data_IF_630736444059
#
_entry.id   IF_630736444059
#
_cell.length_a   1.000
_cell.length_b   1.000
_cell.length_c   1.000
_cell.angle_alpha   90.00
_cell.angle_beta   90.00
_cell.angle_gamma   90.00
#
_symmetry.space_group_name_H-M   'P 1'
#
loop_
_entity.id
_entity.type
_entity.pdbx_description
1 polymer ?
#
# COMPACT_ATOMS: atom_id res chain seq x y z
N UNK A 1 15.56 -24.63 3.65
CA UNK A 1 15.72 -25.41 2.93
C UNK A 1 14.75 -23.90 1.60
N UNK A 2 15.03 -23.68 0.61
CA UNK A 2 13.83 -23.48 -0.63
C UNK A 2 14.15 -23.53 -1.64
N UNK A 3 13.47 -24.20 -2.70
CA UNK A 3 13.38 -24.15 -3.77
C UNK A 3 12.50 -23.39 -4.88
N UNK A 4 12.64 -23.01 -6.06
CA UNK A 4 12.58 -21.70 -6.86
C UNK A 4 12.46 -22.63 -8.15
N UNK A 5 11.21 -22.54 -8.81
CA UNK A 5 11.40 -22.95 -10.54
C UNK A 5 10.47 -22.25 -11.34
N UNK A 6 11.07 -21.94 -12.66
CA UNK A 6 10.54 -21.30 -13.32
C UNK A 6 11.58 -20.68 -14.39
N UNK A 7 11.41 -19.44 -14.95
CA UNK A 7 11.85 -18.43 -15.81
C UNK A 7 13.00 -17.69 -15.09
N UNK A 8 13.80 -18.63 -13.56
CA UNK A 8 14.44 -17.58 -13.15
C UNK A 8 15.83 -16.43 -13.04
N UNK A 9 16.34 -16.96 -14.20
CA UNK A 9 16.94 -16.15 -15.12
C UNK A 9 16.55 -14.85 -15.64
N UNK A 10 16.13 -15.12 -17.23
CA UNK A 10 15.29 -14.29 -18.04
C UNK A 10 14.26 -13.21 -16.97
N UNK A 11 13.53 -13.90 -16.09
CA UNK A 11 12.71 -12.88 -15.08
C UNK A 11 13.77 -11.82 -13.59
N UNK A 12 14.85 -12.70 -13.70
CA UNK A 12 15.67 -11.66 -12.53
C UNK A 12 15.13 -12.37 -11.28
N UNK A 13 14.27 -13.46 -11.11
CA UNK A 13 13.82 -13.69 -9.94
C UNK A 13 14.89 -14.25 -9.15
N UNK A 14 15.89 -14.78 -9.56
CA UNK A 14 16.95 -15.28 -8.63
C UNK A 14 18.07 -14.51 -8.29
N UNK A 15 18.01 -13.37 -8.83
CA UNK A 15 18.93 -12.11 -8.49
C UNK A 15 18.64 -11.53 -7.44
N UNK A 16 16.52 -11.10 -7.16
CA UNK A 16 15.99 -10.75 -6.58
C UNK A 16 15.89 -11.71 -5.08
N UNK A 17 15.67 -12.66 -5.26
CA UNK A 17 16.28 -13.42 -4.31
C UNK A 17 17.15 -13.68 -3.69
N UNK A 18 18.34 -13.32 -4.07
CA UNK A 18 19.55 -12.86 -3.78
C UNK A 18 19.98 -11.52 -2.55
N UNK A 19 19.44 -10.59 -3.77
CA UNK A 19 19.46 -8.89 -2.85
C UNK A 19 18.47 -9.05 -1.51
N UNK A 20 17.31 -9.53 -2.19
CA UNK A 20 16.66 -9.08 -0.56
C UNK A 20 16.72 -10.09 0.29
N UNK A 21 17.91 -11.37 0.46
CA UNK A 21 18.54 -11.99 1.45
C UNK A 21 19.40 -11.25 2.23
N UNK A 22 20.15 -10.45 1.15
CA UNK A 22 21.21 -9.12 1.76
C UNK A 22 20.96 -8.61 2.35
N UNK A 23 19.88 -7.55 1.48
CA UNK A 23 19.31 -6.58 2.12
C UNK A 23 18.94 -6.39 3.70
N UNK A 24 18.36 -7.83 3.38
CA UNK A 24 17.60 -8.29 4.87
C UNK A 24 18.89 -9.02 5.79
N UNK A 25 19.79 -8.19 5.82
CA UNK A 25 21.18 -8.93 6.67
C UNK A 25 21.43 -10.33 6.57
N UNK A 26 20.49 -11.28 5.61
CA UNK A 26 20.88 -12.72 5.52
C UNK A 26 21.62 -13.35 4.96
N UNK A 27 21.86 -14.68 4.94
CA UNK A 27 22.71 -15.16 4.18
C UNK A 27 22.46 -16.73 3.71
N UNK A 28 22.92 -16.82 2.68
CA UNK A 28 22.39 -17.85 1.17
C UNK A 28 23.42 -18.63 0.79
N UNK A 29 23.17 -19.82 0.51
CA UNK A 29 24.33 -21.19 0.49
C UNK A 29 23.27 -21.48 -0.81
N UNK A 30 24.18 -21.32 -1.94
CA UNK A 30 23.39 -22.39 -3.39
C UNK A 30 23.91 -23.89 -2.94
N UNK A 31 22.80 -24.76 -3.19
CA UNK A 31 22.83 -26.21 -3.19
C UNK A 31 22.97 -27.06 -4.36
N UNK A 32 22.20 -26.20 -5.31
CA UNK A 32 21.40 -27.00 -6.64
C UNK A 32 21.12 -25.53 -7.67
N UNK A 33 21.83 -25.46 -8.86
CA UNK A 33 21.06 -24.48 -10.04
C UNK A 33 20.53 -25.25 -10.74
N UNK A 34 19.89 -25.38 -11.81
CA UNK A 34 19.46 -26.05 -13.34
C UNK A 34 18.77 -24.72 -13.50
N UNK A 35 19.97 -24.62 -15.03
CA UNK A 35 19.41 -23.93 -15.79
C UNK A 35 18.90 -24.01 -16.98
N UNK A 36 17.65 -23.80 -17.72
CA UNK A 36 17.16 -24.45 -18.81
C UNK A 36 17.64 -23.78 -20.11
N UNK A 37 18.02 -24.11 -20.99
CA UNK A 37 18.66 -24.62 -22.29
C UNK A 37 18.01 -23.92 -23.22
N UNK A 38 16.82 -23.97 -23.50
CA UNK A 38 16.08 -23.13 -24.00
C UNK A 38 15.09 -22.38 -23.80
N UNK A 39 14.68 -21.09 -24.23
CA UNK A 39 13.74 -19.83 -23.82
C UNK A 39 12.92 -20.39 -23.06
N UNK A 40 12.41 -21.26 -23.61
CA UNK A 40 10.71 -22.44 -22.83
C UNK A 40 11.10 -23.49 -22.11
N UNK A 41 12.59 -23.16 -21.79
CA UNK A 41 12.54 -24.23 -20.40
C UNK A 41 12.83 -23.52 -18.88
N UNK A 42 12.03 -24.17 -18.22
CA UNK A 42 12.21 -24.12 -16.49
C UNK A 42 13.38 -23.99 -16.42
N UNK A 43 14.09 -23.13 -15.50
CA UNK A 43 14.94 -23.34 -14.47
C UNK A 43 14.87 -23.56 -13.19
N UNK A 44 15.75 -24.05 -12.30
CA UNK A 44 15.73 -25.10 -10.69
C UNK A 44 16.55 -24.01 -10.31
N UNK A 45 16.45 -23.91 -8.88
CA UNK A 45 17.63 -23.07 -7.71
C UNK A 45 16.90 -23.93 -6.33
N UNK A 46 17.65 -24.33 -5.79
CA UNK A 46 17.52 -24.69 -4.39
C UNK A 46 18.65 -24.34 -3.64
N UNK A 47 18.63 -23.60 -2.62
CA UNK A 47 19.55 -22.39 -1.70
C UNK A 47 18.99 -22.60 -0.33
N UNK A 48 19.94 -22.99 0.49
CA UNK A 48 19.46 -22.75 1.95
C UNK A 48 19.48 -21.34 2.45
N UNK A 49 18.73 -21.14 3.03
CA UNK A 49 18.64 -19.24 3.80
C UNK A 49 18.75 -19.45 5.14
N UNK A 50 19.77 -18.62 5.75
CA UNK A 50 20.53 -18.34 6.77
C UNK A 50 20.05 -16.58 7.63
N UNK A 51 19.54 -16.94 8.57
CA UNK A 51 18.60 -15.90 9.27
C UNK A 51 19.92 -15.55 11.21
N UNK A 52 19.49 -14.96 10.96
CA UNK A 52 20.37 -14.71 12.91
C UNK A 52 19.67 -15.13 14.15
N UNK A 53 18.38 -15.26 13.61
CA UNK A 53 17.46 -16.15 14.75
C UNK A 53 16.09 -16.01 13.80
N UNK A 54 15.17 -17.17 14.75
CA UNK A 54 13.91 -17.60 13.88
C UNK A 54 12.81 -16.67 13.57
N UNK A 55 13.12 -15.54 14.04
CA UNK A 55 12.06 -14.29 13.63
C UNK A 55 12.61 -13.72 12.60
N UNK A 56 13.45 -13.53 12.26
CA UNK A 56 14.75 -13.03 11.27
C UNK A 56 14.70 -13.69 10.17
N UNK A 57 14.53 -14.78 10.25
CA UNK A 57 14.73 -15.85 9.27
C UNK A 57 12.83 -16.28 8.96
N UNK A 58 12.14 -16.24 9.59
CA UNK A 58 10.68 -15.85 9.21
C UNK A 58 10.35 -14.43 8.38
N UNK A 59 11.07 -13.35 8.82
CA UNK A 59 10.97 -12.16 7.92
C UNK A 59 11.71 -12.67 6.75
N UNK A 60 12.91 -13.08 6.10
CA UNK A 60 13.49 -12.86 4.94
C UNK A 60 12.48 -14.59 3.92
N UNK A 61 11.63 -15.44 4.95
CA UNK A 61 11.08 -16.22 4.19
C UNK A 61 10.09 -15.49 3.68
N UNK A 62 9.03 -14.62 4.25
CA UNK A 62 7.81 -13.79 4.12
C UNK A 62 8.59 -12.85 2.97
N UNK A 63 8.97 -12.38 2.51
CA UNK A 63 9.72 -11.70 0.88
C UNK A 63 9.92 -13.06 -0.09
N UNK A 64 10.65 -14.06 0.31
CA UNK A 64 11.17 -14.82 -0.64
C UNK A 64 9.88 -15.77 -0.99
N UNK A 65 8.97 -15.90 -0.20
CA UNK A 65 7.60 -16.95 -0.79
C UNK A 65 6.97 -15.46 -2.03
N UNK A 66 7.08 -14.38 -1.87
CA UNK A 66 6.57 -13.27 -2.91
C UNK A 66 7.04 -13.31 -4.24
N UNK A 67 8.68 -13.70 -3.98
CA UNK A 67 9.43 -14.08 -4.83
C UNK A 67 9.13 -15.65 -5.93
N UNK A 68 8.30 -16.69 -5.11
CA UNK A 68 7.85 -17.67 -5.71
C UNK A 68 9.06 -18.96 -5.41
N UNK A 69 9.36 -18.79 -4.23
CA UNK A 69 10.15 -19.66 -3.66
C UNK A 69 9.53 -20.90 -2.47
N UNK A 70 9.40 -21.82 -2.52
CA UNK A 70 8.42 -22.83 -1.83
C UNK A 70 9.88 -23.20 -0.52
N UNK A 71 9.35 -23.99 0.27
CA UNK A 71 9.86 -24.73 1.38
C UNK A 71 8.92 -26.22 1.10
N UNK A 72 10.10 -27.31 1.21
CA UNK A 72 9.61 -28.65 1.05
C UNK A 72 8.46 -29.06 2.20
N UNK A 73 8.37 -28.06 3.45
CA UNK A 73 7.71 -28.62 3.78
C UNK A 73 5.54 -27.90 3.68
N UNK A 74 4.87 -28.74 3.14
CA UNK A 74 4.13 -28.06 2.57
C UNK A 74 2.95 -27.59 3.96
N UNK A 75 2.52 -26.75 4.19
CA UNK A 75 1.66 -26.51 5.12
C UNK A 75 0.40 -25.67 4.90
N UNK A 76 -1.05 -26.40 5.39
CA UNK A 76 -2.07 -25.33 4.99
C UNK A 76 -1.59 -24.47 5.00
N UNK A 77 -2.12 -23.53 4.42
CA UNK A 77 -2.50 -22.07 4.66
C UNK A 77 -3.67 -22.01 5.62
N UNK A 78 -3.57 -20.78 6.90
CA UNK A 78 -4.02 -20.48 7.94
C UNK A 78 -5.19 -19.07 6.94
N UNK A 79 -6.13 -19.49 7.99
CA UNK A 79 -7.35 -18.81 7.36
C UNK A 79 -7.99 -17.98 8.87
N UNK A 80 -8.51 -16.64 8.92
CA UNK A 80 -9.34 -16.48 10.03
C UNK A 80 -10.28 -15.44 9.56
N UNK A 81 -11.58 -15.77 10.12
CA UNK A 81 -12.79 -15.13 9.97
C UNK A 81 -13.03 -13.46 10.14
N UNK A 82 -13.43 -12.47 8.78
CA UNK A 82 -13.80 -11.54 8.97
C UNK A 82 -14.66 -11.59 10.21
N UNK A 83 -14.04 -10.38 10.84
CA UNK A 83 -15.27 -9.82 12.45
C UNK A 83 -16.33 -9.06 11.73
N UNK A 84 -16.41 -8.58 10.73
CA UNK A 84 -17.72 -7.19 9.82
C UNK A 84 -17.75 -7.23 8.92
N UNK A 85 -18.44 -6.83 8.05
CA UNK A 85 -18.43 -6.64 6.53
C UNK A 85 -17.23 -5.57 6.31
N UNK A 86 -16.67 -5.77 5.43
CA UNK A 86 -15.79 -5.02 4.47
C UNK A 86 -14.83 -4.65 5.56
N UNK A 87 -14.10 -5.89 6.37
CA UNK A 87 -13.12 -5.69 7.34
C UNK A 87 -12.01 -7.03 6.91
N UNK A 88 -11.09 -6.87 6.69
CA UNK A 88 -10.42 -7.98 7.09
C UNK A 88 -9.59 -8.34 8.36
N UNK A 89 -9.36 -9.26 8.74
CA UNK A 89 -8.71 -9.72 9.86
C UNK A 89 -7.43 -9.56 9.90
N UNK A 90 -7.19 -9.56 10.93
CA UNK A 90 -5.04 -8.83 10.99
C UNK A 90 -3.94 -9.80 10.90
N UNK A 91 -2.85 -9.52 9.69
CA UNK A 91 -2.06 -10.34 9.12
C UNK A 91 -3.07 -10.55 7.83
N UNK A 92 -3.89 -10.70 7.41
CA UNK A 92 -4.44 -11.34 6.36
C UNK A 92 -3.27 -10.91 4.87
N UNK A 93 -3.45 -11.86 4.28
CA UNK A 93 -2.64 -12.08 2.43
C UNK A 93 -2.91 -11.03 1.79
N UNK A 94 -2.26 -9.83 1.56
CA UNK A 94 -2.44 -8.96 0.22
C UNK A 94 -1.88 -9.51 -0.96
N UNK A 95 -3.24 -9.54 -1.56
CA UNK A 95 -2.82 -10.23 -3.33
C UNK A 95 -2.13 -9.37 -4.02
N UNK A 96 -1.08 -9.75 -5.45
CA UNK A 96 -0.49 -9.40 -6.13
C UNK A 96 -1.09 -9.90 -7.33
N UNK A 97 -1.00 -9.24 -9.01
CA UNK A 97 -1.70 -9.60 -10.11
C UNK A 97 -1.18 -11.25 -10.15
N UNK A 98 -0.11 -11.43 -9.75
CA UNK A 98 0.62 -12.78 -10.40
C UNK A 98 -0.20 -14.43 -10.12
N UNK A 99 -0.47 -15.00 -10.27
CA UNK A 99 -1.34 -16.21 -10.14
C UNK A 99 -0.44 -17.21 -9.17
N UNK A 100 -1.59 -17.14 -8.34
CA UNK A 100 -1.76 -17.45 -6.97
C UNK A 100 -2.46 -18.96 -6.53
N UNK A 101 -1.71 -19.82 -5.91
CA UNK A 101 -2.25 -20.77 -5.42
C UNK A 101 -1.98 -21.23 -3.65
N UNK A 102 -2.88 -21.77 -3.09
CA UNK A 102 -3.20 -21.43 -1.28
C UNK A 102 -3.34 -23.71 -1.31
N UNK A 103 -2.51 -23.82 -0.63
CA UNK A 103 -1.96 -24.99 0.34
C UNK A 103 -3.57 -25.27 1.55
N UNK A 104 -4.44 -26.00 1.16
CA UNK A 104 -5.80 -26.24 1.84
C UNK A 104 -6.21 -27.58 1.66
N UNK A 105 -6.16 -27.88 2.69
CA UNK A 105 -6.69 -29.89 3.41
C UNK A 105 -5.75 -30.54 2.20
N UNK A 106 -4.54 -30.13 2.64
CA UNK A 106 -3.53 -31.44 1.74
C UNK A 106 -3.67 -31.04 0.32
N UNK A 107 -4.49 -29.90 -0.37
CA UNK A 107 -4.36 -29.86 -1.88
C UNK A 107 -3.79 -28.33 -2.42
N UNK A 108 -2.95 -27.92 -3.61
CA UNK A 108 -3.41 -26.68 -4.27
C UNK A 108 -4.54 -26.47 -4.88
N UNK A 109 -5.02 -25.08 -4.23
CA UNK A 109 -5.89 -24.99 -5.06
C UNK A 109 -6.17 -23.63 -5.38
N UNK A 110 -5.78 -23.46 -6.80
CA UNK A 110 -5.65 -22.46 -7.54
C UNK A 110 -6.57 -20.87 -6.95
N UNK A 111 -6.40 -19.79 -7.00
CA UNK A 111 -7.18 -18.12 -6.48
C UNK A 111 -7.68 -17.94 -7.62
N UNK A 112 -9.00 -17.94 -7.90
CA UNK A 112 -9.51 -17.10 -8.90
C UNK A 112 -9.50 -15.66 -8.56
N UNK A 113 -10.06 -15.25 -9.77
CA UNK A 113 -10.38 -13.92 -9.77
C UNK A 113 -9.17 -12.87 -9.32
N UNK A 114 -8.05 -13.09 -9.65
CA UNK A 114 -6.72 -12.44 -9.29
C UNK A 114 -6.58 -10.89 -9.42
N UNK A 115 -6.53 -10.48 -8.66
CA UNK A 115 -6.15 -8.78 -8.69
C UNK A 115 -5.69 -8.29 -7.34
N UNK A 116 -4.36 -7.01 -7.56
CA UNK A 116 -3.71 -6.92 -6.70
C UNK A 116 -4.47 -5.86 -5.77
N UNK A 117 -4.02 -5.97 -4.73
CA UNK A 117 -4.37 -5.22 -3.19
C UNK A 117 -5.41 -5.90 -2.81
N UNK A 118 -5.68 -7.36 -2.84
CA UNK A 118 -7.08 -7.40 -2.50
C UNK A 118 -6.64 -9.22 -1.27
N UNK A 119 -7.31 -9.58 -0.65
CA UNK A 119 -7.79 -10.65 0.06
C UNK A 119 -7.86 -11.91 -0.45
N UNK A 120 -7.85 -13.10 -0.09
CA UNK A 120 -8.17 -14.51 -0.67
C UNK A 120 -9.07 -15.19 0.52
N UNK A 121 -9.92 -15.15 -0.07
CA UNK A 121 -11.38 -16.12 0.74
C UNK A 121 -11.75 -17.38 0.44
N UNK A 122 -11.43 -18.07 1.33
CA UNK A 122 -11.55 -19.90 1.16
C UNK A 122 -13.32 -20.31 1.56
N UNK A 123 -13.64 -20.97 0.41
CA UNK A 123 -15.07 -21.66 0.21
C UNK A 123 -14.96 -23.05 0.23
N UNK A 124 -14.78 -24.02 1.18
CA UNK A 124 -14.83 -25.25 0.98
C UNK A 124 -13.52 -25.69 0.73
N UNK A 125 -13.34 -26.51 -0.84
CA UNK A 125 -12.77 -26.23 -1.65
C UNK A 125 -12.14 -25.19 -2.96
N UNK A 126 -12.70 -23.90 -2.77
CA UNK A 126 -12.45 -23.09 -4.06
C UNK A 126 -11.61 -22.07 -2.96
N UNK A 127 -10.97 -21.23 -3.38
CA UNK A 127 -10.26 -20.29 -3.52
C UNK A 127 -10.36 -19.14 -4.15
N UNK A 128 -10.58 -17.61 -3.86
CA UNK A 128 -10.63 -16.43 -4.76
C UNK A 128 -10.46 -15.39 -4.15
N UNK A 129 -9.97 -14.71 -5.15
CA UNK A 129 -9.44 -12.98 -4.77
C UNK A 129 -11.04 -12.25 -4.23
N UNK A 130 -11.29 -11.56 -3.49
CA UNK A 130 -12.03 -10.41 -3.11
C UNK A 130 -11.78 -9.25 -2.47
N UNK A 131 -12.36 -8.25 -3.28
CA UNK A 131 -11.69 -6.66 -2.65
C UNK A 131 -12.67 -6.35 -1.68
N UNK A 132 -12.18 -5.35 -0.49
CA UNK A 132 -12.71 -5.10 0.70
C UNK A 132 -14.14 -4.71 0.85
N UNK A 133 -14.62 -3.97 -0.32
CA UNK A 133 -16.03 -3.73 -0.06
C UNK A 133 -16.27 -5.17 -0.41
N UNK A 134 -16.53 -6.21 -0.74
CA UNK A 134 -17.37 -7.29 -0.88
C UNK A 134 -17.06 -8.20 0.25
N UNK A 135 -15.78 -8.00 0.98
CA UNK A 135 -16.22 -9.09 2.16
C UNK A 135 -16.82 -9.07 3.22
N UNK A 136 -17.72 -10.35 4.00
CA UNK A 136 -18.67 -10.22 4.62
C UNK A 136 -18.04 -10.94 5.78
N UNK A 137 -19.09 -10.59 7.03
CA UNK A 137 -19.02 -11.06 8.31
C UNK A 137 -18.59 -12.40 7.97
N UNK A 138 -17.79 -12.93 8.52
CA UNK A 138 -17.53 -14.75 8.51
C UNK A 138 -17.14 -15.38 7.30
N UNK A 139 -16.61 -14.72 6.49
CA UNK A 139 -15.57 -14.64 5.49
C UNK A 139 -14.59 -15.52 5.82
N UNK A 140 -13.73 -16.75 5.15
CA UNK A 140 -12.68 -17.08 5.94
C UNK A 140 -11.16 -16.48 4.75
N UNK A 141 -10.78 -15.81 5.49
CA UNK A 141 -9.72 -15.08 4.66
C UNK A 141 -8.17 -15.58 4.73
N UNK A 142 -7.22 -16.03 3.72
CA UNK A 142 -5.92 -16.31 4.51
C UNK A 142 -5.60 -15.11 5.40
N UNK A 143 -4.61 -15.35 5.69
CA UNK A 143 -3.83 -15.03 6.86
C UNK A 143 -2.16 -15.49 6.86
N UNK A 144 -1.44 -14.66 6.93
CA UNK A 144 0.33 -14.85 6.63
C UNK A 144 0.52 -15.07 5.45
N UNK A 145 1.89 -15.69 5.05
CA UNK A 145 2.42 -16.21 3.80
C UNK A 145 2.37 -17.94 3.93
N UNK A 146 2.50 -18.67 4.85
CA UNK A 146 2.12 -20.00 4.68
C UNK A 146 0.95 -20.80 4.35
N UNK A 147 1.63 -21.52 2.91
CA UNK A 147 0.78 -22.26 2.08
C UNK A 147 0.26 -21.66 1.13
N UNK A 148 1.06 -20.01 0.82
CA UNK A 148 0.72 -19.66 -0.47
C UNK A 148 2.06 -19.80 -1.44
N UNK A 149 1.63 -20.29 -2.70
CA UNK A 149 2.61 -20.44 -3.73
C UNK A 149 2.28 -19.01 -4.93
N UNK A 150 2.99 -18.03 -5.10
CA UNK A 150 3.01 -17.45 -6.18
C UNK A 150 3.81 -17.58 -7.78
N UNK A 151 3.32 -17.71 -8.83
CA UNK A 151 3.76 -17.88 -9.92
C UNK A 151 4.43 -16.29 -10.94
N UNK A 152 5.39 -16.00 -10.36
CA UNK A 152 5.72 -14.99 -10.95
C UNK A 152 5.82 -15.26 -12.54
N UNK A 153 4.94 -14.14 -13.78
CA UNK A 153 5.19 -13.98 -14.94
C UNK A 153 6.17 -14.16 -15.47
N UNK A 154 6.74 -14.40 -16.75
CA UNK A 154 7.53 -14.20 -18.02
C UNK A 154 8.35 -12.86 -17.77
N UNK A 155 9.60 -12.12 -17.70
CA UNK A 155 9.70 -10.70 -17.85
C UNK A 155 9.42 -10.18 -19.36
N UNK A 156 8.03 -9.34 -20.06
CA UNK A 156 8.22 -9.05 -20.72
C UNK A 156 9.69 -8.06 -21.12
N UNK A 157 9.97 -8.22 -22.38
CA UNK A 157 11.91 -8.25 -22.56
C UNK A 157 12.06 -6.73 -23.21
N UNK A 158 10.63 -6.18 -23.37
CA UNK A 158 10.84 -4.24 -23.39
C UNK A 158 10.70 -4.07 -22.24
N UNK A 159 12.20 -2.68 -21.92
CA UNK A 159 12.49 -2.47 -20.88
C UNK A 159 11.38 -2.14 -19.95
N UNK A 160 11.12 -2.41 -18.84
CA UNK A 160 10.37 -1.74 -17.50
C UNK A 160 10.75 -0.20 -17.47
N UNK A 161 9.98 0.44 -17.75
CA UNK A 161 9.95 2.12 -17.60
C UNK A 161 9.69 1.81 -15.87
N UNK A 162 10.91 2.27 -15.04
CA UNK A 162 10.47 2.27 -13.71
C UNK A 162 10.06 3.32 -13.34
N UNK A 163 8.47 3.76 -12.73
CA UNK A 163 7.99 5.31 -12.70
C UNK A 163 8.67 5.52 -11.62
N UNK A 164 9.13 6.78 -12.20
CA UNK A 164 10.20 7.58 -11.63
C UNK A 164 9.71 9.12 -11.85
N UNK A 165 8.78 8.90 -10.61
CA UNK A 165 8.02 9.71 -9.90
C UNK A 165 8.74 11.12 -8.90
N UNK A 166 10.10 10.83 -8.62
CA UNK A 166 10.63 11.16 -7.74
C UNK A 166 11.91 11.10 -7.48
N UNK A 167 12.55 11.36 -9.53
CA UNK A 167 13.82 11.69 -9.85
C UNK A 167 13.77 13.45 -10.57
N UNK A 168 12.68 14.16 -10.51
CA UNK A 168 13.53 15.77 -11.58
C UNK A 168 13.80 16.38 -10.05
N UNK A 169 15.45 15.94 -10.14
CA UNK A 169 16.11 17.47 -10.04
C UNK A 169 15.96 18.95 -10.19
N UNK A 170 15.92 19.91 -9.47
CA UNK A 170 15.50 21.29 -9.84
C UNK A 170 15.66 21.74 -11.58
N UNK A 171 14.43 21.28 -12.43
CA UNK A 171 15.22 22.14 -13.92
C UNK A 171 15.13 23.93 -13.34
N UNK A 172 16.62 23.88 -13.89
CA UNK A 172 17.25 25.72 -13.84
C UNK A 172 16.15 26.66 -14.47
N UNK A 173 15.11 26.16 -15.24
CA UNK A 173 14.27 27.18 -15.81
C UNK A 173 12.92 27.64 -15.14
N UNK A 174 12.84 27.25 -14.12
CA UNK A 174 12.09 28.13 -13.63
C UNK A 174 12.29 27.84 -11.90
N UNK A 175 12.43 29.17 -11.08
CA UNK A 175 13.01 29.18 -9.72
C UNK A 175 11.98 28.99 -8.95
N UNK A 176 11.44 27.68 -8.66
CA UNK A 176 11.06 26.96 -7.73
C UNK A 176 10.74 28.07 -6.03
N UNK A 177 11.98 27.86 -5.49
CA UNK A 177 11.75 28.74 -4.67
C UNK A 177 11.65 29.95 -4.53
N UNK A 178 11.77 30.86 -5.61
CA UNK A 178 10.71 32.14 -5.91
C UNK A 178 9.55 32.11 -6.02
N UNK A 179 8.86 30.84 -6.74
CA UNK A 179 7.21 31.17 -6.55
C UNK A 179 6.62 30.13 -5.07
N UNK A 180 7.55 29.58 -4.33
CA UNK A 180 7.20 28.64 -2.99
C UNK A 180 6.86 30.24 -1.82
N UNK A 181 8.32 30.92 -2.49
CA UNK A 181 8.04 32.62 -1.13
C UNK A 181 6.95 33.47 -2.02
N UNK A 182 6.35 33.11 -3.17
CA UNK A 182 5.60 34.22 -3.54
C UNK A 182 4.41 33.52 -3.17
N UNK A 183 4.04 32.43 -3.12
CA UNK A 183 2.43 31.96 -2.50
C UNK A 183 2.54 31.47 -0.84
N UNK A 184 4.06 31.33 -0.48
CA UNK A 184 3.96 31.51 0.69
C UNK A 184 3.16 32.75 1.20
N UNK A 185 3.86 34.30 0.67
CA UNK A 185 3.36 35.46 1.03
C UNK A 185 1.91 35.81 0.88
N UNK A 186 1.31 34.77 -0.48
CA UNK A 186 -0.13 35.20 -0.76
C UNK A 186 -1.36 34.25 0.22
N UNK A 187 -0.85 33.25 1.16
CA UNK A 187 -0.98 32.59 2.19
C UNK A 187 -1.16 33.68 3.20
N UNK A 188 -0.04 34.26 3.50
CA UNK A 188 -0.38 34.98 5.08
C UNK A 188 -0.81 36.34 4.46
N UNK A 189 -1.19 36.93 3.53
CA UNK A 189 -1.56 37.97 3.07
C UNK A 189 -3.33 37.63 3.34
N UNK A 190 -4.07 36.84 2.26
CA UNK A 190 -5.40 36.32 2.49
C UNK A 190 -5.52 35.61 3.68
N UNK A 191 -4.72 35.07 4.79
CA UNK A 191 -4.88 34.75 6.17
C UNK A 191 -5.39 36.30 7.31
N UNK A 192 -4.11 37.35 6.56
CA UNK A 192 -4.27 38.52 7.57
C UNK A 192 -5.52 39.03 7.04
N UNK A 193 -6.42 39.20 6.12
CA UNK A 193 -7.43 39.96 5.69
C UNK A 193 -8.74 38.58 6.27
N UNK A 194 -8.85 37.87 6.91
CA UNK A 194 -9.51 36.67 7.30
C UNK A 194 -10.36 36.12 5.64
N UNK A 195 -9.20 35.84 4.71
CA UNK A 195 -9.71 35.21 3.68
C UNK A 195 -9.55 33.34 3.83
N UNK A 196 -10.09 32.53 3.43
CA UNK A 196 -10.57 31.14 3.57
C UNK A 196 -9.88 30.45 2.21
N UNK A 197 -9.08 30.07 2.84
CA UNK A 197 -7.66 28.99 1.84
C UNK A 197 -7.87 27.83 1.85
N UNK A 198 -8.52 27.24 0.96
CA UNK A 198 -8.53 25.80 0.52
C UNK A 198 -7.73 25.06 -0.33
N UNK A 199 -7.49 24.19 0.12
CA UNK A 199 -6.37 22.96 -0.14
C UNK A 199 -7.00 21.79 -1.22
N UNK A 200 -6.51 22.09 -2.61
CA UNK A 200 -6.74 20.87 -3.34
C UNK A 200 -5.62 20.40 -3.21
N UNK A 201 -5.92 18.74 -2.68
CA UNK A 201 -4.31 17.94 -2.73
C UNK A 201 -4.52 16.43 -2.74
N UNK A 202 -3.50 15.43 -3.38
CA UNK A 202 -3.27 14.28 -3.90
C UNK A 202 -2.29 13.78 -3.05
N UNK A 203 -2.22 12.78 -3.10
CA UNK A 203 -1.20 11.58 -2.50
C UNK A 203 0.01 12.00 -2.82
N UNK A 204 0.74 12.62 -3.97
CA UNK A 204 2.35 13.39 -4.10
C UNK A 204 2.51 14.48 -2.50
N UNK A 205 1.89 15.21 -1.63
CA UNK A 205 1.79 15.44 -0.63
C UNK A 205 2.31 14.99 0.38
N UNK A 206 1.73 13.46 0.49
CA UNK A 206 2.55 12.47 1.39
C UNK A 206 3.78 11.74 1.09
N UNK A 207 3.83 11.23 -0.54
CA UNK A 207 4.86 10.72 -1.20
C UNK A 207 6.22 11.31 -0.74
N UNK A 208 6.08 12.81 -1.15
CA UNK A 208 6.83 13.72 -1.24
C UNK A 208 7.66 14.54 0.33
N UNK A 209 7.28 13.83 1.56
CA UNK A 209 7.06 14.01 2.87
C UNK A 209 6.58 15.30 3.06
N UNK A 210 5.52 15.93 2.56
CA UNK A 210 5.16 17.35 3.12
C UNK A 210 4.23 17.38 3.76
N UNK A 211 3.55 15.97 3.93
CA UNK A 211 2.05 15.64 4.72
C UNK A 211 2.16 16.50 6.27
N UNK A 212 3.66 16.59 6.91
CA UNK A 212 4.07 17.75 8.78
C UNK A 212 3.56 18.95 8.43
N UNK A 213 3.97 19.31 7.17
CA UNK A 213 3.75 20.96 7.09
C UNK A 213 2.96 21.15 6.73
N UNK A 214 1.72 20.59 6.05
CA UNK A 214 0.81 21.07 5.54
C UNK A 214 -0.45 20.66 6.87
N UNK A 215 -0.33 19.66 7.67
CA UNK A 215 -0.63 19.18 8.87
C UNK A 215 -0.40 20.53 10.09
N UNK A 216 0.98 21.02 9.96
CA UNK A 216 0.95 22.09 10.83
C UNK A 216 0.25 23.59 10.19
N UNK A 217 -0.09 23.46 8.76
CA UNK A 217 -0.45 24.61 8.05
C UNK A 217 -2.13 24.60 8.85
N UNK A 218 -2.85 23.14 8.33
CA UNK A 218 -4.12 23.19 8.84
C UNK A 218 -3.80 23.76 10.48
N UNK A 219 -3.26 22.98 11.22
CA UNK A 219 -3.34 23.16 12.95
C UNK A 219 -3.10 24.95 13.50
N UNK A 220 -2.11 24.98 12.54
CA UNK A 220 -2.18 27.07 12.50
C UNK A 220 -3.01 27.94 12.07
N UNK A 221 -4.22 27.56 11.10
CA UNK A 221 -5.10 28.50 10.76
C UNK A 221 -4.56 28.50 8.79
N UNK A 222 -4.01 28.36 8.65
CA UNK A 222 -3.54 28.67 7.36
C UNK A 222 -4.72 27.89 5.90
N UNK A 223 -4.82 27.13 6.19
CA UNK A 223 -5.62 25.76 5.70
C UNK A 223 -7.07 26.22 6.26
N UNK A 224 -8.34 26.35 5.70
CA UNK A 224 -9.51 26.55 6.39
C UNK A 224 -10.19 24.95 5.90
N UNK A 225 -9.91 24.76 4.51
CA UNK A 225 -10.71 23.16 4.14
C UNK A 225 -9.83 22.14 2.86
N UNK A 226 -9.81 21.01 3.53
CA UNK A 226 -9.26 20.58 2.28
C UNK A 226 -10.07 19.63 1.50
N UNK A 227 -9.84 19.96 -0.28
CA UNK A 227 -10.50 19.06 -1.15
C UNK A 227 -9.44 17.90 -1.73
N UNK A 228 -9.70 16.31 -1.98
CA UNK A 228 -8.90 15.16 -1.95
C UNK A 228 -9.65 14.19 -2.98
N UNK A 229 -8.59 13.19 -3.01
CA UNK A 229 -9.50 12.02 -3.68
C UNK A 229 -9.11 11.46 -2.43
N UNK A 230 -9.50 9.72 -2.33
CA UNK A 230 -9.35 9.28 -1.53
C UNK A 230 -7.98 8.80 -1.30
N UNK A 231 -7.49 8.51 -2.42
CA UNK A 231 -5.83 8.23 -2.00
C UNK A 231 -4.89 9.30 -0.83
N UNK A 232 -5.23 10.26 -1.01
CA UNK A 232 -4.77 11.27 0.28
C UNK A 232 -5.03 11.23 1.35
N UNK A 233 -5.66 10.37 1.58
CA UNK A 233 -6.59 9.85 3.05
C UNK A 233 -5.91 8.89 3.01
N UNK A 234 -5.76 8.45 2.61
CA UNK A 234 -5.17 6.45 2.84
C UNK A 234 -3.67 6.63 3.11
N UNK A 235 -2.74 7.31 1.99
CA UNK A 235 -1.34 7.43 2.83
C UNK A 235 -1.13 8.15 4.00
N UNK A 236 -1.43 9.48 3.90
CA UNK A 236 -1.75 9.46 4.94
C UNK A 236 -2.21 9.30 6.41
N UNK A 237 -3.20 8.37 6.31
CA UNK A 237 -3.00 7.29 7.15
C UNK A 237 -1.99 6.57 7.45
N UNK A 238 -1.68 6.01 6.22
CA UNK A 238 -0.48 4.69 6.46
C UNK A 238 0.71 5.66 6.64
N UNK A 239 0.95 6.88 6.45
CA UNK A 239 2.22 7.01 6.88
C UNK A 239 1.82 8.12 8.61
N UNK A 240 0.84 8.27 8.82
CA UNK A 240 0.38 8.60 10.58
C UNK A 240 0.69 7.52 11.16
N UNK A 241 0.21 6.28 11.18
CA UNK A 241 0.35 4.93 11.69
C UNK A 241 1.75 3.98 11.25
N UNK A 242 2.27 3.83 10.13
CA UNK A 242 2.85 2.92 9.93
C UNK A 242 4.04 3.97 9.55
N UNK A 243 3.93 5.09 9.33
CA UNK A 243 5.25 5.63 8.91
C UNK A 243 5.63 5.49 7.45
N UNK A 244 5.24 4.75 6.65
CA UNK A 244 5.55 4.20 5.21
C UNK A 244 4.78 5.10 4.23
N UNK A 245 4.65 5.55 2.82
CA UNK A 245 3.22 5.72 2.24
C UNK A 245 3.97 4.80 0.64
N UNK A 246 3.09 4.50 -0.37
CA UNK A 246 3.12 3.10 -0.62
C UNK A 246 4.47 2.13 -0.59
N UNK A 247 4.27 1.68 0.52
CA UNK A 247 5.14 0.96 1.46
C UNK A 247 6.66 1.28 1.03
N UNK A 248 7.04 2.68 1.20
CA UNK A 248 8.22 3.10 1.56
C UNK A 248 8.15 4.45 2.39
N UNK A 249 9.34 3.72 3.59
CA UNK A 249 9.55 4.80 4.54
C UNK A 249 9.49 6.26 4.27
N UNK A 250 9.00 7.51 4.67
CA UNK A 250 8.73 7.97 3.78
C UNK A 250 10.19 9.02 4.40
N UNK A 251 10.61 8.89 5.70
CA UNK A 251 12.00 10.04 5.90
C UNK A 251 13.17 9.36 5.64
N UNK A 252 13.93 8.02 5.11
CA UNK A 252 14.83 7.64 4.33
C UNK A 252 14.42 6.85 2.80
N UNK A 253 12.90 7.34 2.29
CA UNK A 253 13.03 6.56 0.94
C UNK A 253 13.08 4.93 1.04
N UNK A 254 13.25 4.16 1.73
CA UNK A 254 13.62 2.62 2.02
C UNK A 254 12.59 1.86 1.68
N UNK A 255 12.86 0.85 1.05
CA UNK A 255 11.70 -0.48 1.21
C UNK A 255 10.87 -0.69 2.77
N UNK A 256 9.91 -0.55 3.15
CA UNK A 256 9.38 -1.21 4.32
C UNK A 256 8.99 -2.70 4.21
N UNK A 257 9.38 -3.61 5.18
CA UNK A 257 8.95 -4.83 5.24
C UNK A 257 7.56 -5.15 5.16
N UNK A 258 7.18 -5.61 3.86
CA UNK A 258 5.64 -5.82 3.78
C UNK A 258 5.06 -4.26 3.31
N UNK A 259 5.67 -3.39 3.06
CA UNK A 259 5.39 -1.84 2.71
C UNK A 259 4.16 -2.25 1.73
N UNK A 260 4.84 -3.01 0.60
CA UNK A 260 2.79 -3.42 -0.36
C UNK A 260 1.72 -3.41 0.37
N UNK A 261 1.64 -4.00 2.05
CA UNK A 261 0.57 -4.24 2.04
C UNK A 261 -0.25 -2.71 3.04
N UNK A 262 0.95 -1.90 3.03
CA UNK A 262 0.64 -0.85 4.52
C UNK A 262 -0.90 -0.17 3.77
N UNK A 263 -0.68 0.14 2.62
CA UNK A 263 -2.03 1.57 2.59
C UNK A 263 -3.27 0.60 2.53
N UNK A 264 -3.31 -0.84 2.60
CA UNK A 264 -4.68 -1.47 2.53
C UNK A 264 -4.66 -1.71 3.84
N UNK A 265 -3.35 -2.05 4.90
CA UNK A 265 -3.60 -2.21 6.60
C UNK A 265 -4.19 -0.88 6.88
N UNK A 266 -3.84 0.42 6.11
CA UNK A 266 -4.50 1.92 6.63
C UNK A 266 -5.99 1.53 6.05
N UNK A 267 -6.21 1.32 5.08
CA UNK A 267 -7.60 1.40 4.64
C UNK A 267 -8.55 0.64 5.26
N UNK A 268 -8.11 -0.80 6.05
CA UNK A 268 -8.41 -1.91 7.00
C UNK A 268 -8.88 -1.07 8.40
N UNK A 269 -7.62 -0.33 8.61
CA UNK A 269 -7.75 0.02 10.10
C UNK A 269 -9.07 1.36 10.04
N UNK A 270 -9.27 2.30 8.87
CA UNK A 270 -10.16 2.88 9.17
C UNK A 270 -11.96 2.47 8.89
N UNK A 271 -11.61 1.46 8.47
CA UNK A 271 -12.86 0.51 7.98
C UNK A 271 -13.42 -0.06 9.58
N UNK A 272 -12.20 -0.91 10.45
CA UNK A 272 -12.52 -1.40 11.39
C UNK A 272 -13.14 -0.52 12.85
N UNK A 273 -12.37 1.19 12.57
CA UNK A 273 -12.56 2.33 13.21
C UNK A 273 -14.28 3.00 12.71
N UNK A 274 -14.78 2.61 11.54
CA UNK A 274 -15.97 2.99 11.04
C UNK A 274 -15.97 4.37 10.59
N UNK A 275 -14.97 5.26 10.99
CA UNK A 275 -14.81 6.59 10.11
C UNK A 275 -13.14 6.90 10.73
N UNK A 276 -12.64 8.30 9.77
CA UNK A 276 -11.54 8.87 10.10
C UNK A 276 -11.67 9.66 11.42
N UNK A 277 -13.03 10.13 11.21
CA UNK A 277 -13.97 10.78 12.84
C UNK A 277 -13.53 9.90 13.86
N UNK A 278 -13.89 8.34 13.82
CA UNK A 278 -13.72 7.78 14.82
C UNK A 278 -12.80 7.02 15.13
N UNK A 279 -11.71 7.33 14.34
CA UNK A 279 -10.46 6.34 14.44
C UNK A 279 -9.62 7.97 15.34
N UNK A 280 -9.23 9.09 15.09
CA UNK A 280 -9.16 10.32 15.71
C UNK A 280 -9.95 9.76 17.17
N UNK A 281 -11.29 9.51 17.27
CA UNK A 281 -11.81 9.50 18.88
C UNK A 281 -11.21 8.38 19.61
N UNK A 282 -11.02 7.08 19.10
CA UNK A 282 -10.56 5.87 19.21
C UNK A 282 -8.85 6.60 20.10
N UNK A 283 -8.26 6.96 19.62
CA UNK A 283 -6.71 7.66 19.84
C UNK A 283 -5.59 7.10 18.78
N UNK A 284 -6.42 6.11 18.13
CA UNK A 284 -5.91 5.13 16.81
C UNK A 284 -4.96 6.00 15.49
N UNK A 285 -5.82 7.39 15.02
CA UNK A 285 -5.05 8.37 14.85
C UNK A 285 -4.95 9.27 15.23
N UNK A 286 -3.43 10.04 15.22
CA UNK A 286 -3.24 11.24 16.64
C UNK A 286 -2.14 11.96 15.80
N UNK A 287 -1.99 12.12 14.63
CA UNK A 287 -1.07 12.78 13.74
C UNK A 287 -1.24 12.86 12.24
N UNK A 288 -1.01 13.60 11.39
CA UNK A 288 -1.38 13.78 10.35
C UNK A 288 -2.62 14.56 9.56
N UNK A 289 -2.70 14.72 8.06
CA UNK A 289 -3.66 15.71 7.79
C UNK A 289 -5.15 15.67 8.05
N UNK A 290 -5.48 14.21 7.97
CA UNK A 290 -7.11 13.87 8.04
C UNK A 290 -7.14 14.01 9.65
N UNK A 291 -5.73 13.89 10.68
CA UNK A 291 -5.91 14.37 11.91
C UNK A 291 -6.48 15.31 12.23
N UNK A 292 -5.09 16.33 11.79
CA UNK A 292 -5.91 18.11 12.34
C UNK A 292 -6.82 18.63 11.28
N UNK A 293 -7.51 17.56 10.20
CA UNK A 293 -8.55 18.38 9.51
C UNK A 293 -9.59 17.81 10.47
N UNK A 294 -10.13 16.68 11.28
CA UNK A 294 -11.14 16.33 12.12
C UNK A 294 -10.92 16.71 13.36
N UNK A 295 -9.68 16.82 14.17
CA UNK A 295 -9.50 17.90 15.34
C UNK A 295 -9.80 19.50 15.30
N UNK A 296 -9.11 20.04 14.21
CA UNK A 296 -9.71 21.34 14.19
C UNK A 296 -11.54 21.72 13.52
N UNK A 297 -11.63 20.47 13.77
CA UNK A 297 -13.61 20.89 12.74
C UNK A 297 -13.40 21.49 11.37
N UNK A 298 -12.34 21.30 10.17
CA UNK A 298 -12.33 22.03 9.43
C UNK A 298 -13.12 21.13 7.83
N UNK A 299 -13.73 21.58 7.30
CA UNK A 299 -14.47 20.80 6.44
C UNK A 299 -13.15 20.28 5.49
N UNK A 300 -13.65 18.85 5.10
CA UNK A 300 -12.81 18.30 3.98
C UNK A 300 -13.83 17.20 3.36
N UNK A 301 -13.73 17.11 2.02
CA UNK A 301 -14.37 16.64 1.27
C UNK A 301 -13.27 15.61 0.42
N UNK A 302 -13.58 14.20 0.57
CA UNK A 302 -12.95 13.25 -0.02
C UNK A 302 -14.02 12.85 -1.23
N UNK A 303 -13.38 12.68 -2.49
CA UNK A 303 -13.70 12.13 -3.80
C UNK A 303 -13.44 11.19 -4.09
N UNK A 304 -14.08 9.96 -4.57
CA UNK A 304 -13.70 8.74 -5.03
C UNK A 304 -13.51 8.41 -6.29
N UNK A 305 -12.68 7.33 -6.65
CA UNK A 305 -11.97 7.41 -8.14
C UNK A 305 -12.51 5.62 -8.51
N UNK A 306 -12.22 5.46 -9.99
CA UNK A 306 -12.77 4.13 -10.09
C UNK A 306 -11.04 3.42 -9.75
N UNK A 307 -10.55 3.63 -9.90
CA UNK A 307 -9.16 3.34 -9.20
C UNK A 307 -8.77 2.75 -7.96
N UNK A 308 -9.76 3.32 -6.99
CA UNK A 308 -9.14 3.20 -5.22
C UNK A 308 -9.55 1.65 -5.15
N UNK A 309 -8.39 1.02 -4.56
CA UNK A 309 -8.41 0.05 -3.75
C UNK A 309 -9.35 -0.34 -2.96
N UNK A 310 -9.66 0.30 -2.44
CA UNK A 310 -11.15 0.61 -1.28
C UNK A 310 -11.37 1.64 -0.93
N UNK A 311 -12.24 2.60 -1.65
CA UNK A 311 -12.89 4.49 -1.01
C UNK A 311 -12.80 3.76 0.41
N UNK A 312 -12.25 4.63 1.66
CA UNK A 312 -12.36 5.16 2.73
C UNK A 312 -14.50 5.34 3.02
N UNK A 313 -14.48 4.95 4.18
CA UNK A 313 -16.29 5.59 4.83
C UNK A 313 -16.22 6.73 4.49
N UNK A 314 -15.10 7.74 4.30
CA UNK A 314 -15.35 9.23 4.54
C UNK A 314 -15.88 9.71 3.20
N UNK A 315 -15.78 8.66 2.00
CA UNK A 315 -15.43 9.29 0.47
C UNK A 315 -16.72 8.79 -0.10
N UNK A 316 -17.05 10.12 -0.74
CA UNK A 316 -17.99 10.15 -1.46
C UNK A 316 -18.10 9.40 -3.02
N UNK A 317 -18.40 8.78 -3.06
CA UNK A 317 -18.21 7.61 -4.68
C UNK A 317 -18.92 7.84 -5.58
N UNK A 318 -19.84 9.09 -5.25
CA UNK A 318 -21.17 9.30 -6.24
C UNK A 318 -20.31 11.05 -6.58
N UNK A 319 -19.44 10.64 -8.30
CA UNK A 319 -19.20 11.79 -8.92
C UNK A 319 -19.95 13.02 -9.10
N UNK A 320 -20.90 13.32 -8.74
CA UNK A 320 -21.97 14.20 -9.10
C UNK A 320 -22.37 14.84 -7.42
N UNK A 321 -22.83 14.23 -6.26
CA UNK A 321 -22.63 14.43 -5.53
C UNK A 321 -21.01 15.05 -4.64
N UNK A 322 -19.75 14.24 -5.03
CA UNK A 322 -18.54 14.75 -4.68
C UNK A 322 -18.55 16.30 -5.46
N UNK A 323 -18.97 16.45 -6.70
CA UNK A 323 -18.71 17.73 -7.28
C UNK A 323 -19.96 18.99 -6.63
N UNK A 324 -20.89 18.61 -6.02
CA UNK A 324 -21.82 19.41 -5.55
C UNK A 324 -20.93 19.98 -3.75
N UNK A 325 -20.47 19.03 -3.46
CA UNK A 325 -19.81 18.80 -1.72
C UNK A 325 -18.40 19.63 -2.28
N UNK A 326 -17.71 19.86 -3.03
CA UNK A 326 -16.47 20.84 -3.44
C UNK A 326 -17.15 22.13 -3.70
N UNK A 327 -18.00 22.77 -4.73
CA UNK A 327 -18.42 23.96 -5.24
C UNK A 327 -19.28 24.38 -3.68
N UNK A 328 -20.34 23.84 -2.75
CA UNK A 328 -20.42 24.17 -1.10
C UNK A 328 -18.68 24.71 -0.50
N UNK A 329 -17.53 24.10 -0.58
CA UNK A 329 -16.64 24.49 0.05
C UNK A 329 -16.18 25.47 -0.60
N UNK A 330 -15.88 25.54 -2.16
CA UNK A 330 -15.03 26.80 -2.78
C UNK A 330 -16.21 27.65 -2.81
N UNK A 331 -17.37 27.89 -2.56
CA UNK A 331 -17.98 29.33 -3.22
C UNK A 331 -17.66 30.50 -2.27
N UNK A 332 -16.90 30.47 -0.88
CA UNK A 332 -16.49 31.67 -0.27
C UNK A 332 -15.07 30.98 0.10
N UNK A 333 -14.12 30.22 -1.21
CA UNK A 333 -13.08 30.32 -1.03
C UNK A 333 -12.14 31.81 -1.76
N UNK A 334 -11.15 32.42 -0.58
CA UNK A 334 -10.26 33.87 -1.23
C UNK A 334 -8.85 33.08 -1.58
N UNK A 335 -8.58 31.89 -1.63
CA UNK A 335 -7.33 31.54 -2.90
C UNK A 335 -7.50 29.67 -2.56
N UNK A 336 -7.25 28.91 -3.62
CA UNK A 336 -7.20 27.72 -3.34
C UNK A 336 -5.90 27.05 -4.22
#
# INVERSE_FOLDING_TARGET
IIEVKGHLIDSLVLTKIFDNVMDLDGKFEVMKISVGKLKTDESYAKLRIIGKNKSHLNEIMTVLHREGATTKSQKNCKTKSASKNMVFPDNFYSTTNNHTSIYHKNKWINVENMMMDKCIVVKGNTARCVPIREVKKGDKIVIGEEGIKVSTPERPREGMNVFQFMGSGSSSERPTQHIAKKVAEDIKNTKKKGGKIVLVGGPAIVHTGAADAVAKMIKTGHINAVLAGNALAVHDVEYATLGTSLGMKVKDGTLAVRGHRNHMDAINSVFKAGSLKKMVQQKKLTRGIMYECVKKKIPFVLAGSLRDDGPLPDVITDIAEAQREYKKVLKDASMV
#
